data_IF_114122694184
#
_entry.id   IF_114122694184
#
_cell.length_a   1.000
_cell.length_b   1.000
_cell.length_c   1.000
_cell.angle_alpha   90.00
_cell.angle_beta   90.00
_cell.angle_gamma   90.00
#
_symmetry.space_group_name_H-M   'P 1'
#
loop_
_entity.id
_entity.type
_entity.pdbx_description
1 polymer ?
#
# COMPACT_ATOMS: atom_id res chain seq x y z
N UNK A 1 10.44 13.03 -11.86
CA UNK A 1 10.43 12.17 -10.55
C UNK A 1 9.13 12.91 -9.75
N UNK A 2 8.37 11.92 -9.24
CA UNK A 2 7.15 11.93 -9.13
C UNK A 2 6.53 12.56 -7.68
N UNK A 3 7.82 13.13 -6.99
CA UNK A 3 7.91 13.74 -5.37
C UNK A 3 7.28 12.76 -4.27
N UNK A 4 7.65 11.07 -4.71
CA UNK A 4 6.74 10.27 -3.82
C UNK A 4 7.63 9.89 -2.86
N UNK A 5 9.01 9.92 -2.98
CA UNK A 5 10.40 9.83 -2.07
C UNK A 5 10.44 10.91 -1.06
N UNK A 6 10.27 12.26 -1.78
CA UNK A 6 10.53 12.69 -0.43
C UNK A 6 9.25 13.25 0.66
N UNK A 7 8.37 12.86 0.22
CA UNK A 7 6.94 12.67 0.95
C UNK A 7 6.55 11.96 1.61
N UNK A 8 7.76 10.57 1.07
CA UNK A 8 7.21 9.14 1.58
C UNK A 8 5.77 8.26 1.31
N UNK A 9 6.06 7.35 1.53
CA UNK A 9 5.15 5.92 0.60
C UNK A 9 4.81 4.54 2.01
N UNK A 10 3.91 4.14 1.04
CA UNK A 10 3.41 3.02 2.72
C UNK A 10 3.72 2.03 1.52
N UNK A 11 4.18 0.88 2.00
CA UNK A 11 4.16 -0.44 1.32
C UNK A 11 3.44 -1.33 1.91
N UNK A 12 2.08 -2.30 0.87
CA UNK A 12 1.10 -3.01 1.78
C UNK A 12 1.40 -4.53 1.26
N UNK A 13 1.67 -5.70 1.86
CA UNK A 13 1.07 -6.89 1.51
C UNK A 13 -0.42 -7.40 2.56
N UNK A 14 -0.79 -8.07 1.42
CA UNK A 14 -2.09 -8.30 1.77
C UNK A 14 -2.46 -10.07 1.60
N UNK A 15 -2.54 -10.62 3.08
CA UNK A 15 -2.64 -11.93 2.98
C UNK A 15 -4.04 -12.74 3.43
N UNK A 16 -4.26 -13.41 2.62
CA UNK A 16 -5.63 -13.79 2.41
C UNK A 16 -7.32 -12.79 2.62
N UNK A 17 -8.43 -13.50 2.60
CA UNK A 17 -9.23 -13.21 1.99
C UNK A 17 -9.99 -11.89 3.13
N UNK A 18 -9.51 -12.14 4.36
CA UNK A 18 -10.24 -10.53 5.49
C UNK A 18 -9.25 -9.63 5.50
N UNK A 19 -7.92 -9.57 4.34
CA UNK A 19 -6.94 -8.57 4.46
C UNK A 19 -7.32 -7.85 2.86
N UNK A 20 -8.25 -8.25 2.23
CA UNK A 20 -9.00 -8.07 0.95
C UNK A 20 -7.94 -8.12 -0.33
N UNK A 21 -6.85 -9.72 -0.18
CA UNK A 21 -6.14 -10.40 -1.48
C UNK A 21 -7.27 -10.78 -2.36
N UNK A 22 -7.35 -9.80 -3.44
CA UNK A 22 -7.76 -10.61 -4.30
C UNK A 22 -7.35 -11.80 -5.69
N UNK A 23 -6.02 -11.38 -5.74
CA UNK A 23 -5.17 -12.26 -6.90
C UNK A 23 -4.33 -13.13 -5.90
N UNK A 24 -4.27 -14.12 -5.87
CA UNK A 24 -3.42 -15.33 -5.50
C UNK A 24 -2.46 -15.59 -5.28
N UNK A 25 -1.16 -14.39 -5.62
CA UNK A 25 -0.37 -14.46 -6.33
C UNK A 25 0.25 -13.11 -4.83
N UNK A 26 2.10 -13.38 -4.23
CA UNK A 26 2.54 -12.61 -3.67
C UNK A 26 2.52 -11.20 -4.34
N UNK A 27 2.35 -9.50 -4.25
CA UNK A 27 2.27 -8.34 -4.66
C UNK A 27 2.36 -7.38 -3.76
N UNK A 28 3.77 -6.63 -4.03
CA UNK A 28 3.73 -5.61 -3.35
C UNK A 28 2.73 -4.04 -3.49
N UNK A 29 1.92 -3.88 -3.06
CA UNK A 29 1.21 -2.70 -3.37
C UNK A 29 2.57 -1.00 -2.52
N UNK A 30 2.73 -0.25 -3.75
CA UNK A 30 3.47 0.87 -3.25
C UNK A 30 2.01 2.02 -3.37
N UNK A 31 2.22 3.14 -2.26
CA UNK A 31 1.10 3.86 -2.26
C UNK A 31 1.40 5.21 -1.59
N UNK A 32 1.87 6.44 -2.45
CA UNK A 32 1.99 7.60 -2.46
C UNK A 32 1.43 8.94 -2.84
N UNK A 33 2.22 10.33 -2.68
CA UNK A 33 1.31 10.91 -3.51
C UNK A 33 0.59 11.93 -3.04
N UNK A 34 0.09 11.59 -1.66
CA UNK A 34 -0.85 11.98 -0.77
C UNK A 34 -0.73 11.35 0.92
N UNK A 35 -1.44 12.30 1.70
CA UNK A 35 -1.54 11.81 3.31
C UNK A 35 -2.10 10.70 3.31
N UNK A 36 -1.72 9.58 3.98
CA UNK A 36 -2.65 8.42 4.06
C UNK A 36 -2.94 8.52 5.57
N UNK A 37 -3.96 8.11 6.11
CA UNK A 37 -4.82 8.10 7.00
C UNK A 37 -3.97 6.81 8.01
N UNK A 38 -4.13 6.65 9.40
CA UNK A 38 -4.28 5.55 10.37
C UNK A 38 -5.24 5.30 11.45
N UNK A 39 -5.73 3.77 11.68
CA UNK A 39 -5.46 2.95 10.75
C UNK A 39 -4.88 2.44 9.35
N UNK A 40 -4.20 1.43 8.98
CA UNK A 40 -4.39 1.32 7.35
C UNK A 40 -5.27 -0.03 7.10
N UNK A 41 -6.76 0.76 7.08
CA UNK A 41 -7.34 -0.47 7.15
C UNK A 41 -9.07 0.66 6.99
#
# INVERSE_FOLDING_TARGET
QEGIVESGYRSVFNSGRAAHQSVQHVHLHVLGGRDMGWPPG
#
